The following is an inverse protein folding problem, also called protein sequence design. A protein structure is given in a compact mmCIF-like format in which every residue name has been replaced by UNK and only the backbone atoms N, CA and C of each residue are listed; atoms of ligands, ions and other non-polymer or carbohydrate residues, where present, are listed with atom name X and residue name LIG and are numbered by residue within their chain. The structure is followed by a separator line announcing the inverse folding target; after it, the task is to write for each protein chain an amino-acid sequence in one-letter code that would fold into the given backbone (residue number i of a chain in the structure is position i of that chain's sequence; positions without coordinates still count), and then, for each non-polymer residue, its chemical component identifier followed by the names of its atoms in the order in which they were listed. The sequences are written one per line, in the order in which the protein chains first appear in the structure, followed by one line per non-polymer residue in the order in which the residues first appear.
data_IF_677162546418
#
_entry.id   IF_677162546418
#
_cell.length_a   1.000
_cell.length_b   1.000
_cell.length_c   1.000
_cell.angle_alpha   90.00
_cell.angle_beta   90.00
_cell.angle_gamma   90.00
#
_symmetry.space_group_name_H-M   'P 1'
#
loop_
_entity.id
_entity.type
_entity.pdbx_description
1 polymer ?
#
# COMPACT_ATOMS: atom_id res chain seq x y z
N UNK A 1 16.87 -0.35 20.20
CA UNK A 1 16.30 -0.77 19.72
C UNK A 1 14.80 -0.15 19.78
N UNK A 2 14.59 0.84 19.62
CA UNK A 2 13.79 1.17 20.46
C UNK A 2 12.34 1.38 19.00
N UNK A 3 11.08 1.12 19.72
CA UNK A 3 9.83 1.57 19.19
C UNK A 3 9.52 1.53 17.54
N UNK A 4 9.72 0.20 17.12
CA UNK A 4 8.90 -0.06 15.35
C UNK A 4 7.30 0.62 15.71
N UNK A 5 6.68 0.05 16.92
CA UNK A 5 5.29 -0.28 16.71
C UNK A 5 4.31 0.79 17.04
N UNK A 6 5.10 2.12 17.42
CA UNK A 6 4.49 2.97 17.92
C UNK A 6 3.39 4.23 16.74
N UNK A 7 3.21 3.85 15.76
CA UNK A 7 2.74 4.62 14.48
C UNK A 7 2.51 3.86 13.55
N UNK A 8 1.92 2.93 13.13
CA UNK A 8 1.54 2.54 11.72
C UNK A 8 0.32 2.86 11.22
N UNK A 9 -0.57 3.28 12.05
CA UNK A 9 -2.10 4.36 11.83
C UNK A 9 -1.13 5.50 10.60
N UNK A 10 -1.89 5.53 9.51
CA UNK A 10 -2.34 6.56 8.48
C UNK A 10 -3.35 7.12 8.21
N UNK A 11 -3.39 8.43 7.94
CA UNK A 11 -4.38 9.42 7.52
C UNK A 11 -4.35 8.87 5.99
N UNK A 12 -5.78 8.75 5.28
CA UNK A 12 -6.24 8.82 4.03
C UNK A 12 -6.31 10.11 3.71
N UNK A 13 -5.29 10.33 2.24
CA UNK A 13 -5.16 11.50 1.14
C UNK A 13 -6.07 11.15 -0.08
N UNK A 14 -6.89 12.72 -0.03
CA UNK A 14 -7.62 12.53 -1.26
C UNK A 14 -6.61 12.87 -2.24
N UNK A 15 -6.34 12.17 -3.06
CA UNK A 15 -5.57 12.63 -4.52
C UNK A 15 -6.56 13.63 -5.07
N UNK A 16 -5.57 14.88 -5.55
CA UNK A 16 -6.28 16.02 -6.22
C UNK A 16 -7.32 15.92 -7.46
N UNK A 17 -8.48 16.44 -7.48
CA UNK A 17 -9.62 16.68 -8.54
C UNK A 17 -10.32 14.66 -8.68
N UNK A 18 -9.98 13.72 -7.97
CA UNK A 18 -10.77 12.38 -8.36
C UNK A 18 -11.28 12.10 -7.01
N UNK A 19 -11.29 11.05 -7.35
CA UNK A 19 -12.71 10.10 -6.38
C UNK A 19 -11.73 8.55 -5.59
N UNK A 20 -10.28 9.11 -5.84
CA UNK A 20 -9.36 8.15 -5.33
C UNK A 20 -7.88 8.69 -4.21
N UNK A 21 -7.93 7.99 -3.48
CA UNK A 21 -7.51 8.02 -2.16
C UNK A 21 -5.84 7.66 -2.35
N UNK A 22 -5.21 8.00 -1.15
CA UNK A 22 -3.79 7.50 -0.95
C UNK A 22 -3.29 7.03 0.26
N UNK A 23 -3.03 6.28 0.47
CA UNK A 23 -1.96 6.28 2.05
C UNK A 23 -0.33 6.04 1.68
N UNK A 24 0.50 6.91 2.64
CA UNK A 24 1.73 7.00 2.47
C UNK A 24 1.94 5.45 3.71
N UNK A 25 2.54 4.62 2.67
CA UNK A 25 3.04 3.54 2.97
C UNK A 25 4.67 3.99 3.25
N UNK A 26 5.12 3.39 4.78
CA UNK A 26 6.71 3.46 5.62
C UNK A 26 7.21 2.76 4.25
N UNK A 27 8.84 3.44 4.15
CA UNK A 27 9.72 2.83 3.35
C UNK A 27 10.06 1.24 4.02
N UNK A 28 10.21 1.03 4.94
CA UNK A 28 10.91 -0.52 5.45
C UNK A 28 9.90 -1.35 5.26
N UNK A 29 9.00 -0.85 4.41
CA UNK A 29 7.48 -2.09 4.02
C UNK A 29 8.00 -2.28 2.63
N UNK A 30 7.84 -0.85 1.77
CA UNK A 30 8.42 -1.16 0.35
C UNK A 30 9.67 -2.24 -0.02
N UNK A 31 10.47 -1.70 1.08
CA UNK A 31 11.82 -1.80 1.29
C UNK A 31 11.92 -3.43 1.35
N UNK A 32 11.26 -4.09 2.74
CA UNK A 32 10.34 -5.72 2.70
C UNK A 32 10.07 -6.65 1.65
N UNK A 33 9.40 -5.66 0.75
CA UNK A 33 8.64 -5.91 -0.32
C UNK A 33 9.01 -6.14 -1.49
N UNK A 34 10.41 -5.41 -1.52
CA UNK A 34 10.80 -5.51 -3.06
C UNK A 34 10.23 -4.66 -3.99
N UNK A 35 9.38 -3.89 -3.36
CA UNK A 35 8.60 -2.92 -4.31
C UNK A 35 9.09 -2.03 -5.35
N UNK A 36 9.24 -1.56 -6.44
CA UNK A 36 9.79 -0.38 -7.11
C UNK A 36 8.78 0.82 -7.41
N UNK A 37 9.41 2.15 -7.34
CA UNK A 37 8.71 3.21 -7.95
C UNK A 37 8.23 2.86 -9.08
N UNK A 38 6.62 3.03 -9.53
CA UNK A 38 6.01 3.03 -10.64
C UNK A 38 5.49 1.72 -11.30
N UNK A 39 6.08 0.51 -10.47
CA UNK A 39 5.39 -0.59 -10.51
C UNK A 39 4.14 -0.45 -10.16
N UNK A 40 3.51 -1.82 -11.15
CA UNK A 40 2.16 -2.36 -11.44
C UNK A 40 1.98 -3.18 -9.73
N UNK A 41 1.02 -2.66 -9.08
CA UNK A 41 0.37 -3.52 -8.17
C UNK A 41 -1.16 -4.25 -8.03
N UNK A 42 -1.79 -5.24 -7.34
CA UNK A 42 -3.26 -5.89 -7.35
C UNK A 42 -3.69 -5.30 -5.89
N UNK A 43 -4.93 -4.75 -6.49
CA UNK A 43 -5.71 -3.99 -5.14
C UNK A 43 -6.66 -4.82 -4.96
N UNK A 44 -7.50 -5.79 -4.02
CA UNK A 44 -8.36 -6.40 -4.11
C UNK A 44 -8.95 -5.75 -2.46
N UNK A 45 -10.29 -5.64 -2.55
CA UNK A 45 -11.05 -5.43 -0.95
C UNK A 45 -11.72 -6.87 -1.14
N UNK A 46 -11.19 -7.06 0.42
CA UNK A 46 -11.83 -8.65 0.99
C UNK A 46 -12.36 -7.87 2.40
N UNK A 47 -13.69 -7.43 2.51
CA UNK A 47 -14.63 -7.68 3.37
C UNK A 47 -14.02 -6.10 4.04
N UNK A 48 -14.06 -5.86 5.27
CA UNK A 48 -13.54 -4.76 5.60
C UNK A 48 -11.78 -3.90 5.79
N UNK A 49 -10.87 -4.73 4.58
CA UNK A 49 -9.72 -4.03 4.74
C UNK A 49 -9.08 -3.96 2.93
N UNK A 50 -8.31 -3.24 2.45
CA UNK A 50 -7.87 -3.79 1.31
C UNK A 50 -6.64 -3.94 1.31
N UNK A 51 -6.42 -5.39 0.72
CA UNK A 51 -5.16 -5.85 -0.14
C UNK A 51 -4.30 -6.06 -1.17
N UNK A 52 -3.01 -4.93 -0.80
CA UNK A 52 -1.64 -4.85 -2.28
C UNK A 52 -1.38 -5.95 -2.12
N UNK A 53 -1.14 -6.32 -3.52
CA UNK A 53 0.35 -6.98 -3.64
C UNK A 53 0.53 -6.61 -4.37
N UNK A 54 1.91 -7.59 -5.27
CA UNK A 54 2.48 -7.59 -6.75
C UNK A 54 1.85 -7.70 -7.87
N UNK A 55 1.90 -7.24 -8.85
CA UNK A 55 1.27 -7.61 -9.90
C UNK A 55 1.75 -8.79 -10.54
N UNK A 56 0.80 -9.60 -10.78
CA UNK A 56 1.24 -11.29 -11.65
C UNK A 56 0.72 -11.30 -12.72
N UNK A 57 1.27 -11.08 -13.71
CA UNK A 57 0.74 -11.02 -15.12
C UNK A 57 0.66 -12.67 -15.25
N UNK A 58 -0.84 -13.21 -14.83
CA UNK A 58 -1.19 -14.44 -15.28
C UNK A 58 -1.73 -15.59 -14.31
N UNK A 59 -2.73 -14.74 -13.34
CA UNK A 59 -3.69 -15.65 -12.15
C UNK A 59 -4.94 -15.64 -13.51
N UNK A 60 -5.09 -16.58 -14.14
CA UNK A 60 -6.31 -17.12 -14.77
C UNK A 60 -7.30 -17.31 -13.33
#
# INVERSE_FOLDING_TARGET
MEKIEKQQTRKLTKVAGGSSYAVVIPREFIDKLGWQARQKLDIKLYGNRIIIRDWEPGAK
#
